data_IF_988388571941
#
_entry.id   IF_988388571941
#
_cell.length_a   1.000
_cell.length_b   1.000
_cell.length_c   1.000
_cell.angle_alpha   90.00
_cell.angle_beta   90.00
_cell.angle_gamma   90.00
#
_symmetry.space_group_name_H-M   'P 1'
#
loop_
_entity.id
_entity.type
_entity.pdbx_description
1 polymer ?
#
# COMPACT_ATOMS: atom_id res chain seq x y z
N UNK A 1 0.01 -19.49 6.13
CA UNK A 1 -0.05 -20.67 5.24
C UNK A 1 -1.38 -20.60 4.43
N UNK A 2 -2.72 -20.64 4.83
CA UNK A 2 -3.83 -20.58 4.45
C UNK A 2 -4.15 -20.00 3.44
N UNK A 3 -4.30 -18.44 3.54
CA UNK A 3 -4.41 -17.57 2.53
C UNK A 3 -3.62 -17.52 1.21
N UNK A 4 -2.21 -17.87 1.43
CA UNK A 4 -1.00 -18.10 0.28
C UNK A 4 -1.38 -18.72 -1.08
N UNK A 5 -2.46 -20.29 -0.50
CA UNK A 5 -3.02 -21.29 -0.97
C UNK A 5 -4.21 -20.90 -2.09
N UNK A 6 -5.21 -20.00 -1.74
CA UNK A 6 -6.39 -19.52 -1.97
C UNK A 6 -5.60 -18.54 -3.07
N UNK A 7 -4.52 -17.59 -2.89
CA UNK A 7 -4.66 -16.57 -3.63
C UNK A 7 -3.69 -17.10 -4.80
N UNK A 8 -3.61 -18.56 -4.99
CA UNK A 8 -2.34 -19.06 -5.84
C UNK A 8 -1.03 -18.45 -5.63
N UNK A 9 -0.83 -18.06 -4.57
CA UNK A 9 0.82 -17.46 -4.30
C UNK A 9 1.64 -18.81 -3.10
N UNK A 10 3.29 -18.25 -3.63
CA UNK A 10 4.27 -19.27 -3.63
C UNK A 10 4.45 -19.09 -2.29
N UNK A 11 3.72 -21.00 -1.53
CA UNK A 11 4.47 -20.99 -0.20
C UNK A 11 5.98 -20.88 0.07
N UNK A 12 7.19 -20.68 -0.98
CA UNK A 12 8.09 -20.84 -0.57
C UNK A 12 8.57 -19.36 -0.17
N UNK A 13 9.69 -19.54 0.71
CA UNK A 13 9.65 -18.03 1.70
C UNK A 13 10.62 -17.34 1.07
N UNK A 14 9.37 -16.09 0.23
CA UNK A 14 10.12 -14.76 -0.47
C UNK A 14 10.85 -13.95 0.39
N UNK A 15 12.38 -13.59 -0.01
CA UNK A 15 13.51 -12.73 0.32
C UNK A 15 12.42 -11.52 1.04
N UNK A 16 12.40 -11.51 2.55
CA UNK A 16 12.01 -10.18 3.09
C UNK A 16 12.13 -8.93 1.94
N UNK A 17 11.47 -8.14 1.18
CA UNK A 17 12.16 -7.14 0.42
C UNK A 17 12.02 -5.80 1.44
N UNK A 18 13.03 -5.23 1.77
CA UNK A 18 13.30 -4.00 2.59
C UNK A 18 13.41 -3.24 1.79
N UNK A 19 11.98 -2.49 1.49
CA UNK A 19 11.52 -1.31 0.99
C UNK A 19 11.61 -0.44 2.11
N UNK A 20 12.66 0.60 1.48
CA UNK A 20 11.95 1.76 2.29
C UNK A 20 10.76 2.51 1.92
N UNK A 21 9.93 2.92 3.08
CA UNK A 21 9.08 4.31 3.18
C UNK A 21 9.21 5.38 1.93
N UNK A 22 10.54 5.77 1.74
CA UNK A 22 10.66 6.75 0.75
C UNK A 22 10.58 6.42 -0.48
N UNK A 23 11.11 4.97 -0.89
CA UNK A 23 10.92 4.01 -2.67
C UNK A 23 9.28 4.06 -2.75
N UNK A 24 8.71 3.64 -1.48
CA UNK A 24 7.47 3.44 -1.64
C UNK A 24 6.67 4.75 -1.90
N UNK A 25 7.09 6.26 -1.37
CA UNK A 25 6.58 7.59 -2.13
C UNK A 25 7.13 7.44 -2.95
N UNK A 26 8.22 7.40 -3.32
CA UNK A 26 8.71 7.97 -4.91
C UNK A 26 7.90 6.87 -5.82
N UNK A 27 7.47 5.62 -5.58
CA UNK A 27 7.00 4.78 -5.91
C UNK A 27 5.27 5.37 -6.44
N UNK A 28 4.70 5.59 -5.59
CA UNK A 28 3.52 6.01 -5.05
C UNK A 28 2.88 7.66 -5.94
N UNK A 29 3.95 8.16 -5.59
CA UNK A 29 3.67 9.33 -6.33
C UNK A 29 4.50 9.70 -7.41
N UNK A 30 4.66 9.44 -8.29
CA UNK A 30 5.79 8.94 -9.41
C UNK A 30 7.23 9.70 -9.43
N UNK A 31 7.66 9.63 -8.01
CA UNK A 31 8.78 10.99 -7.61
C UNK A 31 8.87 12.03 -7.42
N UNK A 32 7.25 12.26 -7.14
CA UNK A 32 6.96 14.27 -6.73
C UNK A 32 6.90 13.81 -5.71
N UNK A 33 7.19 12.96 -4.87
CA UNK A 33 7.22 13.16 -3.19
C UNK A 33 8.84 12.07 -3.16
N UNK A 34 9.62 12.11 -2.83
CA UNK A 34 11.23 11.84 -2.48
C UNK A 34 11.34 11.21 -1.20
N UNK A 35 10.26 11.74 -0.07
CA UNK A 35 10.41 11.17 1.47
C UNK A 35 8.87 11.32 2.12
N UNK A 36 8.87 10.34 2.26
CA UNK A 36 7.75 10.18 3.31
C UNK A 36 7.71 11.28 4.37
N UNK A 37 6.31 11.73 4.28
CA UNK A 37 5.99 12.84 5.04
C UNK A 37 6.24 12.74 6.98
N UNK A 38 7.20 13.11 7.26
CA UNK A 38 7.40 12.80 9.17
C UNK A 38 6.25 12.57 9.68
N UNK A 39 5.24 14.03 9.46
CA UNK A 39 3.94 14.36 9.65
C UNK A 39 2.82 14.38 8.75
N UNK A 40 1.73 13.56 9.01
CA UNK A 40 0.45 14.46 8.01
C UNK A 40 0.54 12.70 6.97
N UNK A 41 -0.15 13.36 5.84
CA UNK A 41 -0.33 12.05 4.67
C UNK A 41 0.05 12.63 3.60
N UNK A 42 0.38 11.33 2.47
CA UNK A 42 0.54 11.67 1.14
C UNK A 42 -0.89 12.68 0.86
N UNK A 43 -0.92 13.91 -0.08
CA UNK A 43 -2.05 13.89 -0.73
C UNK A 43 -2.25 13.12 -1.67
N UNK A 44 -3.62 12.90 -1.88
CA UNK A 44 -4.29 11.92 -3.12
C UNK A 44 -3.89 12.71 -4.67
N UNK A 45 -3.95 14.15 -4.68
CA UNK A 45 -3.46 14.80 -5.84
C UNK A 45 -2.22 14.61 -6.48
N UNK A 46 -1.22 13.78 -5.88
CA UNK A 46 0.08 13.97 -5.78
C UNK A 46 0.31 11.95 -6.26
N UNK A 47 -0.54 11.35 -5.84
CA UNK A 47 -0.60 10.08 -6.40
C UNK A 47 -0.75 9.78 -7.82
N UNK A 48 0.47 8.62 -8.52
CA UNK A 48 0.05 8.19 -9.47
C UNK A 48 -1.21 7.71 -10.12
N UNK A 49 -2.04 7.63 -10.91
CA UNK A 49 -3.13 7.55 -11.58
C UNK A 49 -3.53 6.52 -10.88
N UNK A 50 -2.95 4.98 -11.10
CA UNK A 50 -3.06 3.56 -10.20
C UNK A 50 -3.22 3.92 -8.97
N UNK A 51 -2.83 4.35 -8.00
CA UNK A 51 -2.75 4.34 -6.99
C UNK A 51 -4.10 5.48 -5.93
N UNK A 52 -3.88 6.63 -6.98
CA UNK A 52 -5.11 7.30 -6.33
C UNK A 52 -6.43 6.74 -6.95
N UNK A 53 -6.25 5.94 -7.78
CA UNK A 53 -7.88 4.97 -7.99
C UNK A 53 -8.15 3.65 -7.09
N UNK A 54 -6.61 3.05 -6.52
CA UNK A 54 -6.38 2.30 -5.53
C UNK A 54 -7.07 2.78 -4.04
N UNK A 55 -6.55 3.77 -3.60
CA UNK A 55 -6.71 5.35 -2.39
C UNK A 55 -8.37 4.96 -2.52
N UNK A 56 -8.95 5.47 -3.81
CA UNK A 56 -10.05 5.99 -3.67
C UNK A 56 -11.28 4.36 -3.19
N UNK A 57 -11.01 3.59 -3.89
CA UNK A 57 -11.50 2.24 -3.92
C UNK A 57 -11.50 1.68 -2.74
N UNK A 58 -10.03 1.71 -1.51
CA UNK A 58 -10.09 1.70 -0.24
C UNK A 58 -10.50 2.24 0.82
N UNK A 59 -10.57 3.34 0.64
CA UNK A 59 -11.70 4.54 1.06
C UNK A 59 -13.07 4.42 0.80
N UNK A 60 -13.64 3.64 -0.22
CA UNK A 60 -15.02 3.90 -0.19
C UNK A 60 -15.09 2.23 0.25
N UNK A 61 -14.45 0.98 0.73
CA UNK A 61 -14.44 -0.48 1.07
C UNK A 61 -13.87 -0.31 2.26
N UNK A 62 -13.62 0.70 3.14
CA UNK A 62 -12.96 0.24 4.50
C UNK A 62 -13.79 0.41 5.44
N UNK A 63 -15.16 -0.45 5.27
CA UNK A 63 -15.90 -0.47 6.51
C UNK A 63 -15.15 -1.37 7.93
N UNK A 64 -14.81 -0.56 8.79
CA UNK A 64 -14.75 -0.89 9.93
C UNK A 64 -15.43 -2.25 10.39
N UNK A 65 -14.55 -3.48 9.92
CA UNK A 65 -15.34 -4.35 10.53
C UNK A 65 -14.86 -4.68 12.18
N UNK A 66 -15.89 -5.20 12.85
CA UNK A 66 -16.12 -5.26 14.06
C UNK A 66 -15.55 -6.76 14.56
N UNK A 67 -13.87 -6.87 14.06
CA UNK A 67 -13.66 -7.92 14.99
C UNK A 67 -13.01 -7.61 16.08
N UNK A 68 -13.89 -7.92 17.32
CA UNK A 68 -13.55 -8.09 18.79
C UNK A 68 -12.37 -9.38 18.48
N UNK A 69 -10.87 -9.23 19.67
CA UNK A 69 -10.00 -10.41 19.39
C UNK A 69 -10.82 -11.49 20.10
#
# INVERSE_FOLDING_TARGET
AVINKFLERSEEPQPELEVSDNDVCKEITAGQVKVWPKKGKISSGKLFVKYAILNRIGAANWVPTKHTS
#
